data_IF_620502591006
#
_entry.id   IF_620502591006
#
_cell.length_a   1.000
_cell.length_b   1.000
_cell.length_c   1.000
_cell.angle_alpha   90.00
_cell.angle_beta   90.00
_cell.angle_gamma   90.00
#
_symmetry.space_group_name_H-M   'P 1'
#
loop_
_entity.id
_entity.type
_entity.pdbx_description
1 polymer ?
#
# COMPACT_ATOMS: atom_id res chain seq x y z
N UNK A 1 -0.17 -6.04 13.99
CA UNK A 1 -1.11 -6.70 12.94
C UNK A 1 -1.12 -6.23 11.68
N UNK A 2 -0.77 -6.71 10.60
CA UNK A 2 -0.84 -5.98 8.99
C UNK A 2 -2.45 -5.29 8.81
N UNK A 3 -1.96 -4.31 7.90
CA UNK A 3 -3.27 -3.84 7.43
C UNK A 3 -4.35 -4.91 7.19
N UNK A 4 -3.59 -6.01 6.25
CA UNK A 4 -4.44 -7.39 5.69
C UNK A 4 -5.15 -8.09 7.10
N UNK A 5 -4.12 -8.50 7.83
CA UNK A 5 -4.99 -8.90 9.03
C UNK A 5 -5.41 -8.24 10.27
N UNK A 6 -5.61 -6.30 9.88
CA UNK A 6 -6.84 -5.69 10.85
C UNK A 6 -7.79 -5.71 9.58
N UNK A 7 -8.31 -5.81 8.39
CA UNK A 7 -9.35 -6.26 7.72
C UNK A 7 -10.00 -7.34 7.97
N UNK A 8 -8.97 -8.72 7.75
CA UNK A 8 -9.55 -9.91 7.55
C UNK A 8 -9.89 -10.25 8.56
N UNK A 9 -9.76 -10.01 9.77
CA UNK A 9 -9.58 -10.84 11.30
C UNK A 9 -10.32 -9.88 12.55
N UNK A 10 -10.13 -8.71 12.03
CA UNK A 10 -10.95 -7.85 13.12
C UNK A 10 -12.36 -7.55 12.61
N UNK A 11 -13.45 -7.99 13.67
CA UNK A 11 -15.02 -7.71 13.01
C UNK A 11 -15.16 -5.84 13.01
N UNK A 12 -14.33 -5.29 13.89
CA UNK A 12 -13.86 -4.07 13.98
C UNK A 12 -14.80 -3.32 12.88
N UNK A 13 -15.47 -1.95 12.46
CA UNK A 13 -15.48 -1.04 11.35
C UNK A 13 -13.97 -0.53 10.89
N UNK A 14 -13.58 -0.26 10.26
CA UNK A 14 -11.92 0.18 9.49
C UNK A 14 -12.77 1.46 8.85
N UNK A 15 -12.22 2.72 9.13
CA UNK A 15 -12.25 3.73 8.57
C UNK A 15 -11.63 4.04 7.03
N UNK A 16 -12.20 3.37 6.20
CA UNK A 16 -11.37 3.61 5.03
C UNK A 16 -10.37 4.67 4.43
N UNK A 17 -11.43 5.74 4.55
CA UNK A 17 -10.79 7.39 4.17
C UNK A 17 -9.59 7.64 4.52
N UNK A 18 -10.01 7.48 5.96
CA UNK A 18 -9.24 7.99 6.77
C UNK A 18 -7.57 7.27 6.65
N UNK A 19 -7.34 5.48 6.50
CA UNK A 19 -6.77 4.64 6.67
C UNK A 19 -5.68 5.31 5.15
N UNK A 20 -6.86 5.03 3.95
CA UNK A 20 -6.13 5.48 2.72
C UNK A 20 -5.63 7.11 2.88
N UNK A 21 -6.27 8.11 3.25
CA UNK A 21 -5.52 9.16 2.95
C UNK A 21 -4.36 9.39 3.65
N UNK A 22 -4.01 8.79 4.92
CA UNK A 22 -2.89 8.43 5.97
C UNK A 22 -1.68 7.78 5.07
N UNK A 23 -2.20 6.32 4.83
CA UNK A 23 -0.96 6.15 3.13
C UNK A 23 -0.89 6.96 2.22
N UNK A 24 -1.67 7.81 1.44
CA UNK A 24 -1.29 8.10 0.30
C UNK A 24 -0.48 9.79 1.25
N UNK A 25 -0.71 10.21 2.41
CA UNK A 25 0.43 11.20 2.92
C UNK A 25 1.74 10.73 3.15
N UNK A 26 1.48 9.65 3.83
CA UNK A 26 3.03 9.21 3.59
C UNK A 26 3.77 8.79 2.42
N UNK A 27 2.70 7.89 1.55
CA UNK A 27 3.44 7.93 -0.23
C UNK A 27 3.65 9.40 -0.25
N UNK A 28 3.47 10.36 -0.85
CA UNK A 28 3.63 11.91 -0.83
C UNK A 28 4.82 12.33 -0.17
N UNK A 29 5.01 11.96 1.30
CA UNK A 29 6.27 12.44 1.77
C UNK A 29 7.32 11.98 1.53
N UNK A 30 7.71 10.45 0.89
CA UNK A 30 8.19 9.99 0.39
C UNK A 30 8.98 9.92 -0.80
N UNK A 31 7.79 10.97 -1.47
CA UNK A 31 7.73 11.02 -3.20
C UNK A 31 8.90 12.31 -3.41
N UNK A 32 8.23 13.30 -2.04
CA UNK A 32 9.33 14.33 -1.47
C UNK A 32 10.49 14.38 -0.94
N UNK A 33 10.71 13.16 -1.02
CA UNK A 33 12.43 12.77 -0.65
C UNK A 33 12.91 11.93 -2.09
N UNK A 34 12.68 11.95 -3.19
CA UNK A 34 12.30 11.08 -4.13
C UNK A 34 12.79 9.80 -3.78
N UNK A 35 11.98 9.54 -3.38
CA UNK A 35 11.54 7.72 -2.84
C UNK A 35 10.61 7.14 -3.20
N UNK A 36 10.58 5.60 -3.90
CA UNK A 36 9.65 5.03 -4.54
C UNK A 36 9.14 4.11 -3.51
N UNK A 37 7.91 3.44 -2.86
CA UNK A 37 8.01 2.68 -2.13
C UNK A 37 6.73 1.74 -2.57
N UNK A 38 7.03 0.14 -2.91
CA UNK A 38 6.24 -1.34 -3.09
C UNK A 38 5.94 -1.27 -2.09
N UNK A 39 4.99 -0.72 -1.44
CA UNK A 39 3.68 -0.50 -0.41
C UNK A 39 4.30 -2.27 0.43
N UNK A 40 3.90 -1.79 1.85
CA UNK A 40 3.15 -2.21 2.84
C UNK A 40 2.90 -1.65 3.93
N UNK A 41 1.61 -2.14 4.83
CA UNK A 41 0.82 -1.19 5.26
C UNK A 41 0.37 -1.78 7.19
N UNK A 42 0.51 -1.58 7.79
CA UNK A 42 0.33 -1.98 8.92
C UNK A 42 -1.04 -1.16 10.14
N UNK A 43 -2.22 -1.73 10.43
CA UNK A 43 -3.46 -0.97 11.50
C UNK A 43 -3.59 0.14 10.82
N UNK A 44 -4.66 0.14 11.53
CA UNK A 44 -6.03 1.33 11.81
C UNK A 44 -4.95 2.69 11.68
N UNK A 45 -3.63 3.10 12.14
CA UNK A 45 -2.65 3.91 11.47
C UNK A 45 -1.75 3.57 10.72
N UNK A 46 -1.55 3.42 9.50
CA UNK A 46 -0.91 2.79 8.46
C UNK A 46 0.62 3.49 8.28
N UNK A 47 1.83 2.38 9.32
CA UNK A 47 2.96 2.72 8.63
C UNK A 47 3.30 2.60 8.00
N UNK A 48 4.41 2.90 7.47
CA UNK A 48 5.17 2.07 6.18
C UNK A 48 6.36 1.94 6.95
N UNK A 49 6.17 0.49 6.93
CA UNK A 49 7.33 -0.21 8.25
C UNK A 49 8.66 -1.25 7.20
N UNK A 50 8.26 -1.33 5.96
CA UNK A 50 9.32 -1.98 4.87
C UNK A 50 9.71 -1.08 3.74
N UNK A 51 10.93 -0.66 3.85
CA UNK A 51 11.92 0.06 2.87
C UNK A 51 12.64 -0.89 2.07
N UNK A 52 12.98 -2.29 2.43
CA UNK A 52 13.60 -3.11 1.77
C UNK A 52 13.26 -2.84 -0.24
N UNK A 53 12.26 -2.48 -0.17
CA UNK A 53 11.71 -2.40 -1.41
C UNK A 53 11.74 -1.34 -2.19
N UNK A 54 12.37 0.05 -1.21
CA UNK A 54 12.44 1.23 -1.41
C UNK A 54 13.44 1.67 -2.30
N UNK A 55 12.78 2.92 -3.55
CA UNK A 55 14.13 2.98 -4.71
C UNK A 55 14.08 4.06 -4.91
N UNK A 56 15.13 4.77 -5.27
CA UNK A 56 15.16 6.25 -5.75
C UNK A 56 14.32 6.46 -7.14
N UNK A 57 13.14 7.69 -7.06
CA UNK A 57 12.64 7.60 -8.68
C UNK A 57 13.96 7.79 -10.00
N UNK A 58 13.18 6.57 -10.46
CA UNK A 58 14.36 6.30 -12.33
C UNK A 58 15.46 5.02 -11.86
N UNK A 59 15.17 4.61 -10.18
CA UNK A 59 15.62 3.19 -10.29
C UNK A 59 15.49 2.29 -10.82
N UNK A 60 16.61 0.97 -11.40
CA UNK A 60 15.50 -0.39 -11.92
C UNK A 60 15.23 -1.01 -10.78
N UNK A 61 13.75 -1.25 -11.11
CA UNK A 61 13.16 -2.32 -10.04
C UNK A 61 14.18 -3.91 -10.37
N UNK A 62 14.65 -4.15 -8.77
CA UNK A 62 15.61 -5.09 -9.11
C UNK A 62 14.43 -6.28 -9.27
N UNK A 63 14.69 -7.46 -8.34
CA UNK A 63 14.08 -8.55 -8.05
C UNK A 63 12.68 -8.18 -6.71
N UNK A 64 12.88 -7.39 -6.20
CA UNK A 64 12.15 -6.27 -5.04
C UNK A 64 11.60 -5.58 -5.74
N UNK A 65 10.80 -6.07 -6.58
CA UNK A 65 10.07 -4.75 -6.90
C UNK A 65 8.70 -4.63 -6.54
N UNK A 66 8.59 -5.58 -5.68
CA UNK A 66 7.40 -5.02 -4.73
C UNK A 66 6.99 -6.58 -4.43
N UNK A 67 5.25 -6.98 -3.42
CA UNK A 67 4.78 -8.06 -3.43
C UNK A 67 3.98 -8.21 -4.25
N UNK A 68 4.49 -9.45 -5.31
CA UNK A 68 3.59 -10.07 -6.52
C UNK A 68 2.09 -10.07 -5.83
N UNK A 69 1.20 -9.36 -6.73
CA UNK A 69 -0.28 -9.45 -6.81
C UNK A 69 -0.46 -8.24 -6.63
N UNK A 70 0.37 -7.12 -6.16
CA UNK A 70 0.34 -5.91 -5.43
C UNK A 70 1.11 -4.70 -6.43
N UNK A 71 1.51 -5.05 -7.37
CA UNK A 71 2.49 -4.78 -8.37
C UNK A 71 1.94 -5.13 -10.21
N UNK A 72 2.69 -4.35 -10.49
CA UNK A 72 2.39 -4.03 -12.05
C UNK A 72 4.01 -5.53 -12.71
N UNK A 73 3.67 -6.71 -13.60
CA UNK A 73 5.11 -6.99 -14.06
C UNK A 73 5.74 -6.53 -14.66
N UNK A 74 4.93 -5.27 -15.52
CA UNK A 74 5.68 -4.59 -16.64
C UNK A 74 6.76 -3.54 -16.20
N UNK A 75 6.45 -2.98 -14.36
CA UNK A 75 6.68 -1.80 -14.15
C UNK A 75 8.66 -2.30 -14.30
N UNK A 76 9.49 -1.64 -14.78
CA UNK A 76 10.89 -1.50 -15.02
C UNK A 76 11.45 -0.43 -13.96
N UNK A 77 11.08 0.68 -13.55
CA UNK A 77 11.52 1.54 -12.93
C UNK A 77 10.28 1.93 -11.79
N UNK A 78 11.30 3.09 -11.02
CA UNK A 78 11.13 3.50 -9.99
C UNK A 78 10.04 4.76 -10.06
N UNK A 79 8.80 4.72 -10.19
CA UNK A 79 8.30 5.63 -10.30
C UNK A 79 7.12 5.59 -9.52
N UNK A 80 6.14 7.22 -9.22
CA UNK A 80 5.33 7.46 -8.96
C UNK A 80 4.43 6.52 -8.82
N UNK A 81 3.89 6.42 -10.13
CA UNK A 81 3.36 5.45 -10.82
C UNK A 81 2.95 4.30 -10.11
N UNK A 82 3.78 3.76 -9.67
CA UNK A 82 4.20 2.23 -8.63
C UNK A 82 3.37 2.51 -7.51
N UNK A 83 3.36 3.55 -7.01
CA UNK A 83 2.83 3.42 -5.71
C UNK A 83 1.07 3.96 -5.90
N UNK A 84 1.19 4.75 -6.68
CA UNK A 84 -0.55 5.00 -6.82
C UNK A 84 -1.22 3.57 -7.31
N UNK A 85 -0.30 2.68 -8.27
CA UNK A 85 -1.12 1.87 -8.59
C UNK A 85 -1.37 0.98 -7.48
N UNK A 86 -0.45 0.90 -6.23
CA UNK A 86 -0.02 0.18 -4.95
C UNK A 86 -1.77 0.50 -4.11
N UNK A 87 -1.50 1.99 -4.13
CA UNK A 87 -2.72 2.81 -3.22
C UNK A 87 -3.78 1.83 -4.16
N UNK A 88 -4.16 1.90 -5.29
CA UNK A 88 -5.60 1.53 -5.85
C UNK A 88 -6.11 0.21 -5.82
N UNK A 89 -4.91 -0.66 -5.40
CA UNK A 89 -5.18 -2.14 -5.16
C UNK A 89 -5.34 -2.04 -3.42
N UNK A 90 -4.71 -0.85 -2.82
CA UNK A 90 -5.25 -1.30 -1.22
C UNK A 90 -6.61 -0.38 -1.11
N UNK A 91 -7.02 0.62 -1.94
CA UNK A 91 -8.77 0.74 -2.13
C UNK A 91 -9.23 -0.07 -2.50
N UNK A 92 -9.29 -1.29 -3.01
CA UNK A 92 -10.16 -1.87 -3.28
C UNK A 92 -10.27 -2.87 -2.44
N UNK A 93 -8.87 -3.49 -2.15
CA UNK A 93 -8.90 -4.45 -0.84
C UNK A 93 -10.10 -4.14 0.18
N UNK A 94 -9.31 -2.83 0.87
CA UNK A 94 -10.34 -1.81 2.21
C UNK A 94 -12.05 -1.80 1.65
N UNK A 95 -11.79 -1.45 0.67
CA UNK A 95 -13.77 -1.23 0.24
C UNK A 95 -14.32 -2.65 -0.03
N UNK A 96 -13.57 -3.44 -0.94
CA UNK A 96 -14.14 -5.02 -0.99
C UNK A 96 -14.61 -5.84 0.23
N UNK A 97 -13.88 -5.48 1.27
CA UNK A 97 -14.52 -6.25 2.42
C UNK A 97 -15.64 -5.60 3.02
N UNK A 98 -16.95 -5.93 2.38
CA UNK A 98 -18.50 -5.62 3.20
C UNK A 98 -18.42 -6.33 3.96
N UNK A 99 -18.63 -6.09 5.20
CA UNK A 99 -19.21 -6.26 6.81
C UNK A 99 -19.83 -7.48 6.37
N UNK A 100 -19.80 -9.03 6.59
CA UNK A 100 -21.00 -10.02 6.10
C UNK A 100 -21.97 -9.90 7.45
N UNK A 101 -23.16 -9.56 6.59
CA UNK A 101 -24.21 -9.26 7.03
C UNK A 101 -24.60 -11.28 7.71
N UNK A 102 -24.27 -10.94 8.67
CA UNK A 102 -25.04 -12.51 9.48
C UNK A 102 -26.37 -12.17 9.16
N UNK A 103 -26.79 -13.54 8.54
CA UNK A 103 -28.21 -13.54 8.58
C UNK A 103 -28.39 -14.75 10.17
#
# INVERSE_FOLDING_TARGET
MTLSERVSKDPRPLDADLCLGRIQNGIQHLHKLGLIILMSGNDDNPIITDFDSCRREGERLGIKAGTRGWTREDFKFATPENDQYGLSMIKDFVCQVKPQKGY
#
